data_IF_295090609004
#
_entry.id   IF_295090609004
#
_cell.length_a   1.000
_cell.length_b   1.000
_cell.length_c   1.000
_cell.angle_alpha   90.00
_cell.angle_beta   90.00
_cell.angle_gamma   90.00
#
_symmetry.space_group_name_H-M   'P 1'
#
loop_
_entity.id
_entity.type
_entity.pdbx_description
1 polymer ?
#
# COMPACT_ATOMS: atom_id res chain seq x y z
N UNK A 1 8.05 -7.90 -10.65
CA UNK A 1 6.62 -7.16 -10.01
C UNK A 1 6.50 -6.14 -9.28
N UNK A 2 5.62 -5.32 -9.63
CA UNK A 2 5.29 -4.13 -8.18
C UNK A 2 4.19 -4.28 -8.01
N UNK A 3 4.28 -4.02 -6.63
CA UNK A 3 2.99 -3.82 -5.63
C UNK A 3 2.89 -2.24 -5.71
N UNK A 4 1.86 -1.77 -6.34
CA UNK A 4 1.69 -0.16 -6.17
C UNK A 4 0.51 -0.02 -5.10
N UNK A 5 1.11 0.81 -3.98
CA UNK A 5 -0.41 1.32 -2.98
C UNK A 5 -0.12 2.58 -3.44
N UNK A 6 -1.61 2.74 -3.81
CA UNK A 6 -1.72 4.23 -4.50
C UNK A 6 -2.99 4.94 -3.30
N UNK A 7 -2.11 5.78 -2.43
CA UNK A 7 -3.02 6.20 -1.24
C UNK A 7 -4.33 7.66 -1.62
N UNK A 8 -5.14 7.09 -1.05
CA UNK A 8 -6.10 8.11 -1.02
C UNK A 8 -6.66 8.96 0.07
N UNK A 9 -6.93 10.06 0.15
CA UNK A 9 -6.70 11.60 0.93
C UNK A 9 -7.51 10.80 2.45
N UNK A 10 -6.86 11.11 3.54
CA UNK A 10 -7.10 10.29 5.02
C UNK A 10 -8.42 10.57 5.69
N UNK A 11 -8.92 9.62 6.05
CA UNK A 11 -10.71 9.97 6.64
C UNK A 11 -10.60 9.68 8.03
N UNK A 12 -10.54 10.70 8.78
CA UNK A 12 -10.41 10.41 10.43
C UNK A 12 -9.61 9.36 11.05
N UNK A 13 -8.11 9.60 10.52
CA UNK A 13 -7.38 8.84 11.10
C UNK A 13 -6.79 7.51 9.68
N UNK A 14 -7.51 7.44 9.41
CA UNK A 14 -7.64 6.01 8.29
C UNK A 14 -6.76 6.43 6.93
N UNK A 15 -6.08 6.44 6.13
CA UNK A 15 -5.90 6.36 5.04
C UNK A 15 -6.36 5.12 4.00
N UNK A 16 -7.31 4.89 3.36
CA UNK A 16 -7.51 4.21 2.35
C UNK A 16 -6.81 4.36 1.39
N UNK A 17 -6.77 3.29 0.40
CA UNK A 17 -5.75 3.00 -0.74
C UNK A 17 -6.40 2.42 -1.85
N UNK A 18 -5.75 2.29 -3.31
CA UNK A 18 -5.93 0.87 -4.09
C UNK A 18 -4.63 0.04 -4.32
N UNK A 19 -4.86 -0.75 -4.58
CA UNK A 19 -3.19 -1.48 -4.48
C UNK A 19 -3.52 -2.43 -5.69
N UNK A 20 -1.93 -2.46 -6.46
CA UNK A 20 -2.45 -3.23 -8.13
C UNK A 20 -0.88 -3.58 -7.47
N UNK A 21 -1.08 -4.47 -9.44
CA UNK A 21 0.03 -5.51 -9.31
C UNK A 21 0.08 -5.68 -10.85
N UNK A 22 1.48 -4.75 -10.94
CA UNK A 22 2.07 -4.16 -12.37
C UNK A 22 0.85 -3.78 -13.28
N UNK A 23 0.39 -2.78 -12.32
CA UNK A 23 -0.72 -1.94 -13.21
C UNK A 23 -2.13 -2.24 -13.15
N UNK A 24 -2.29 -3.83 -12.18
CA UNK A 24 -3.68 -4.43 -12.40
C UNK A 24 -4.24 -3.93 -10.92
N UNK A 25 -5.91 -3.91 -11.04
CA UNK A 25 -5.94 -3.44 -10.16
C UNK A 25 -5.94 -4.80 -9.39
N UNK A 26 -5.74 -4.88 -8.46
CA UNK A 26 -5.47 -6.18 -7.11
C UNK A 26 -6.78 -6.12 -5.84
N UNK A 27 -6.65 -5.06 -5.23
CA UNK A 27 -7.64 -5.19 -3.71
C UNK A 27 -7.43 -3.33 -3.18
N UNK A 28 -8.17 -3.53 -2.43
CA UNK A 28 -8.24 -2.26 -1.60
C UNK A 28 -7.23 -2.25 -0.45
N UNK A 29 -6.59 -1.12 0.00
CA UNK A 29 -5.80 -0.97 0.87
C UNK A 29 -6.36 -0.03 2.18
N UNK A 30 -5.88 -0.49 3.30
CA UNK A 30 -5.97 0.57 4.67
C UNK A 30 -4.65 0.58 5.34
N UNK A 31 -4.52 1.92 5.94
CA UNK A 31 -3.50 2.39 6.74
C UNK A 31 -3.83 2.93 7.85
N UNK A 32 -3.31 3.18 9.23
CA UNK A 32 -3.74 4.43 10.07
C UNK A 32 -2.63 5.26 9.92
N UNK A 33 -3.26 6.14 9.72
CA UNK A 33 -1.98 7.97 9.61
C UNK A 33 -1.34 7.97 10.46
N UNK A 34 -1.45 7.77 12.12
CA UNK A 34 -0.85 7.90 12.78
C UNK A 34 0.67 7.20 12.98
N UNK A 35 0.77 5.80 12.28
CA UNK A 35 1.57 5.04 12.39
C UNK A 35 2.29 4.56 10.69
N UNK A 36 1.45 5.34 9.49
CA UNK A 36 2.08 5.12 8.19
C UNK A 36 3.78 5.26 8.00
N UNK A 37 3.90 4.14 7.03
CA UNK A 37 4.96 4.21 6.36
C UNK A 37 5.09 5.81 5.39
N UNK A 38 6.40 6.21 4.93
CA UNK A 38 6.89 7.04 4.52
C UNK A 38 6.53 6.36 2.79
N UNK A 39 5.80 7.68 1.95
CA UNK A 39 6.01 7.38 0.95
C UNK A 39 7.25 6.91 -0.16
N UNK A 40 7.10 5.96 -0.76
CA UNK A 40 8.95 5.35 -1.35
C UNK A 40 8.60 3.96 -1.71
N UNK A 41 9.84 3.70 -2.40
CA UNK A 41 9.73 2.63 -2.82
C UNK A 41 10.57 1.54 -2.09
N UNK A 42 10.17 0.27 -1.58
CA UNK A 42 10.80 -1.01 -0.85
C UNK A 42 10.80 -2.10 -1.57
N UNK A 43 12.13 -2.67 -0.89
CA UNK A 43 12.41 -3.96 -1.16
C UNK A 43 11.09 -4.94 -0.29
N UNK A 44 10.65 -6.54 -0.82
CA UNK A 44 10.16 -6.83 0.24
C UNK A 44 10.58 -8.13 -0.05
N UNK A 45 9.97 -9.32 0.85
CA UNK A 45 10.30 -10.54 1.07
C UNK A 45 8.53 -10.97 1.93
N UNK A 46 9.28 -12.69 1.68
CA UNK A 46 7.48 -13.08 1.48
C UNK A 46 8.40 -14.29 3.29
N UNK A 47 7.62 -13.91 4.09
CA UNK A 47 7.81 -14.61 5.13
C UNK A 47 6.69 -15.09 6.15
N UNK A 48 6.72 -16.75 6.69
CA UNK A 48 5.89 -16.74 7.52
C UNK A 48 5.72 -15.72 8.98
N UNK A 49 4.30 -15.26 9.37
CA UNK A 49 3.90 -14.39 10.28
C UNK A 49 4.41 -15.10 11.50
N UNK A 50 5.17 -15.30 12.34
CA UNK A 50 4.71 -15.51 13.79
C UNK A 50 3.54 -15.24 14.44
N UNK A 51 2.62 -13.90 14.18
CA UNK A 51 1.77 -13.52 15.14
C UNK A 51 0.47 -13.64 14.11
N UNK A 52 0.40 -14.09 12.40
CA UNK A 52 -0.66 -14.51 12.13
C UNK A 52 -0.67 -16.66 12.00
N UNK A 53 0.61 -16.98 12.12
CA UNK A 53 0.67 -18.28 11.42
C UNK A 53 0.18 -18.71 10.43
N UNK A 54 0.45 -17.12 9.13
CA UNK A 54 0.45 -17.47 7.96
C UNK A 54 1.49 -16.88 7.25
N UNK A 55 1.84 -17.07 5.72
CA UNK A 55 2.63 -16.66 4.92
C UNK A 55 1.97 -15.19 4.48
N UNK A 56 3.17 -13.94 4.97
CA UNK A 56 3.01 -12.57 4.47
C UNK A 56 3.83 -12.14 3.56
N UNK A 57 3.61 -10.89 3.16
CA UNK A 57 4.45 -10.21 2.30
C UNK A 57 5.18 -9.16 3.10
N UNK A 58 6.37 -9.14 3.27
CA UNK A 58 7.35 -8.15 4.06
C UNK A 58 7.91 -7.18 3.53
N UNK A 59 6.95 -5.47 4.37
CA UNK A 59 7.76 -4.56 3.23
C UNK A 59 9.22 -3.86 4.67
N UNK A 60 10.12 -4.36 3.94
CA UNK A 60 11.41 -3.76 4.31
C UNK A 60 11.75 -2.12 4.33
N UNK A 61 11.03 -1.68 5.60
CA UNK A 61 11.00 -0.63 5.77
C UNK A 61 12.53 0.32 6.80
N UNK A 62 13.31 1.41 6.29
CA UNK A 62 14.62 1.53 7.30
C UNK A 62 13.95 1.86 8.63
N UNK A 63 14.56 2.08 9.13
CA UNK A 63 14.31 1.47 11.06
C UNK A 63 13.30 0.99 11.74
N UNK A 64 12.74 0.20 10.93
CA UNK A 64 11.36 -0.48 11.13
C UNK A 64 11.45 -1.91 11.06
N UNK A 65 10.77 -2.61 12.04
CA UNK A 65 10.25 -4.29 11.69
C UNK A 65 8.91 -4.55 11.70
N UNK A 66 8.73 -5.95 11.19
CA UNK A 66 6.91 -6.03 11.46
C UNK A 66 6.58 -5.64 10.50
N UNK A 67 6.67 -4.78 9.58
CA UNK A 67 5.92 -3.78 8.21
C UNK A 67 5.25 -5.00 7.28
N UNK A 68 3.96 -5.28 7.09
CA UNK A 68 3.85 -6.36 6.07
C UNK A 68 2.09 -5.62 5.57
N UNK A 69 2.02 -6.79 4.59
CA UNK A 69 0.43 -7.11 4.10
C UNK A 69 -0.21 -7.80 4.97
N UNK A 70 -1.01 -7.43 5.98
CA UNK A 70 -2.49 -8.55 6.39
C UNK A 70 -3.79 -7.89 6.15
N UNK A 71 -4.34 -8.95 6.69
CA UNK A 71 -5.83 -8.89 6.78
C UNK A 71 -6.45 -7.64 8.00
N UNK A 72 -7.08 -6.63 7.87
CA UNK A 72 -7.91 -5.89 8.44
C UNK A 72 -9.24 -5.21 8.64
N UNK A 73 -9.67 -4.95 9.65
CA UNK A 73 -10.91 -4.24 8.98
C UNK A 73 -11.03 -3.09 9.38
N UNK A 74 -10.31 -2.28 10.34
CA UNK A 74 -10.73 -0.80 10.47
C UNK A 74 -8.98 -0.29 10.50
N UNK A 75 -8.46 0.72 10.94
CA UNK A 75 -7.33 1.62 10.78
C UNK A 75 -6.70 1.17 12.56
N UNK A 76 -7.66 0.87 13.23
CA UNK A 76 -6.75 0.58 14.16
C UNK A 76 -6.16 -0.70 14.92
N UNK A 77 -6.84 -1.59 13.75
CA UNK A 77 -5.88 -2.84 13.62
C UNK A 77 -4.51 -2.53 12.82
N UNK A 78 -4.08 -1.54 12.46
CA UNK A 78 -2.51 -1.06 11.77
C UNK A 78 -2.00 -0.37 12.28
N UNK A 79 -0.30 -0.58 12.67
CA UNK A 79 0.21 0.10 13.44
C UNK A 79 1.51 0.62 12.77
N UNK A 80 1.46 0.87 11.12
CA UNK A 80 2.40 0.51 9.87
C UNK A 80 1.97 -0.22 8.93
N UNK A 81 1.46 -0.85 9.66
CA UNK A 81 1.15 -2.59 8.45
C UNK A 81 -0.28 -2.02 7.49
N UNK A 82 0.17 -2.72 6.23
CA UNK A 82 -0.97 -2.19 5.43
C UNK A 82 -2.05 -3.07 5.18
N UNK A 83 -3.46 -2.78 5.46
CA UNK A 83 -4.25 -3.66 5.00
C UNK A 83 -4.46 -4.17 4.35
N UNK A 84 -5.33 -5.47 3.62
CA UNK A 84 -5.37 -5.51 1.95
C UNK A 84 -6.21 -6.27 1.76
N UNK A 85 -7.47 -5.89 1.36
CA UNK A 85 -8.86 -6.79 1.13
C UNK A 85 -9.62 -6.78 -0.13
N UNK A 86 -10.46 -7.93 -0.05
CA UNK A 86 -11.46 -7.36 -1.00
C UNK A 86 -12.40 -6.63 -1.66
N UNK A 87 -12.91 -5.68 -0.49
CA UNK A 87 -14.17 -4.87 -0.64
C UNK A 87 -13.85 -3.93 0.57
N UNK A 88 -14.15 -3.00 0.21
CA UNK A 88 -14.37 -1.33 0.97
C UNK A 88 -15.57 -0.85 1.20
N UNK A 89 -15.69 -0.32 2.76
CA UNK A 89 -16.94 0.27 2.96
C UNK A 89 -16.25 1.56 3.69
N UNK A 90 -16.35 2.84 2.82
CA UNK A 90 -16.05 3.96 3.84
C UNK A 90 -13.94 3.92 4.17
N UNK A 91 -14.02 3.69 5.36
CA UNK A 91 -12.89 3.24 6.02
C UNK A 91 -12.55 2.38 6.60
N UNK A 92 -13.36 1.30 6.37
CA UNK A 92 -13.18 -0.39 6.57
C UNK A 92 -12.71 -1.31 5.39
N UNK A 93 -12.35 -2.41 5.64
CA UNK A 93 -11.72 -3.26 4.32
C UNK A 93 -12.69 -4.62 4.90
N UNK A 94 -12.56 -5.33 4.15
CA UNK A 94 -13.25 -7.01 4.41
C UNK A 94 -12.75 -7.99 3.18
N UNK A 95 -12.22 -9.07 3.66
CA UNK A 95 -11.97 -9.82 2.69
C UNK A 95 -10.54 -10.05 2.39
N UNK A 96 -9.99 -10.69 3.75
CA UNK A 96 -8.01 -10.50 3.49
C UNK A 96 -7.75 -11.52 2.44
N UNK A 97 -6.91 -10.22 1.39
CA UNK A 97 -6.34 -10.48 0.32
C UNK A 97 -4.77 -10.68 0.30
N UNK A 98 -4.01 -10.78 2.12
CA UNK A 98 -2.86 -10.79 2.22
C UNK A 98 -2.23 -12.50 1.66
N UNK A 99 -2.81 -13.54 1.40
CA UNK A 99 -2.36 -14.56 1.34
C UNK A 99 -2.52 -14.77 0.15
N UNK A 100 -3.14 -14.42 -0.64
CA UNK A 100 -3.26 -14.25 -2.60
C UNK A 100 -2.46 -13.16 -3.38
N UNK A 101 -2.01 -12.69 -2.10
CA UNK A 101 -1.03 -11.37 -2.23
C UNK A 101 0.60 -12.31 -3.06
N UNK A 102 0.96 -12.61 -1.33
CA UNK A 102 1.43 -13.34 -1.21
C UNK A 102 2.23 -14.65 -2.36
N UNK A 103 1.38 -15.13 -2.37
CA UNK A 103 1.43 -16.47 -3.80
C UNK A 103 1.85 -15.67 -4.89
N UNK A 104 0.92 -13.96 -5.29
CA UNK A 104 1.27 -13.95 -6.18
C UNK A 104 2.16 -13.19 -6.95
N UNK A 105 3.13 -12.41 -5.54
CA UNK A 105 4.39 -12.08 -5.42
C UNK A 105 5.32 -13.75 -5.42
N UNK A 106 5.31 -13.72 -5.03
CA UNK A 106 6.02 -15.33 -4.64
C UNK A 106 6.50 -16.22 -5.70
N UNK A 107 5.44 -16.30 -6.60
CA UNK A 107 5.53 -16.71 -7.97
C UNK A 107 6.43 -15.59 -9.00
N UNK A 108 6.23 -14.93 -8.98
CA UNK A 108 6.64 -13.75 -9.47
C UNK A 108 8.56 -13.50 -9.06
N UNK A 109 8.69 -13.98 -8.01
CA UNK A 109 10.08 -14.06 -7.44
C UNK A 109 10.94 -15.42 -8.00
N UNK A 110 10.05 -16.48 -7.77
CA UNK A 110 10.24 -17.50 -8.10
C UNK A 110 10.72 -17.78 -9.07
N UNK A 111 10.29 -17.32 -10.54
CA UNK A 111 10.35 -16.91 -11.83
C UNK A 111 11.69 -15.90 -12.32
N UNK A 112 12.35 -15.26 -11.29
CA UNK A 112 13.92 -14.45 -10.91
C UNK A 112 13.32 -12.96 -11.76
N UNK A 113 12.01 -12.69 -11.30
CA UNK A 113 11.68 -10.89 -11.53
C UNK A 113 11.93 -10.92 -10.01
N UNK A 114 12.86 -9.23 -10.12
CA UNK A 114 13.08 -8.34 -9.01
C UNK A 114 11.38 -7.84 -8.54
N UNK A 115 11.36 -7.93 -7.38
CA UNK A 115 9.92 -7.43 -6.71
C UNK A 115 10.19 -6.24 -5.39
N UNK A 116 9.20 -5.20 -5.56
CA UNK A 116 9.25 -4.18 -5.06
C UNK A 116 7.87 -4.10 -4.77
N UNK A 117 7.85 -3.07 -3.44
CA UNK A 117 6.19 -2.20 -3.28
C UNK A 117 6.53 -0.27 -3.49
N UNK A 118 5.90 0.38 -3.97
CA UNK A 118 5.91 1.55 -4.12
C UNK A 118 4.52 2.24 -3.71
N UNK A 119 4.68 3.00 -2.50
CA UNK A 119 3.73 3.28 -1.72
C UNK A 119 3.84 5.06 -1.71
N UNK A 120 3.06 5.52 -2.87
CA UNK A 120 2.41 7.20 -3.22
C UNK A 120 1.19 7.62 -2.46
N UNK A 121 1.42 8.95 -2.39
CA UNK A 121 0.32 9.91 -1.90
C UNK A 121 -0.50 10.24 -2.80
N UNK A 122 -1.77 10.94 -2.23
CA UNK A 122 -2.47 11.24 -3.09
C UNK A 122 -1.85 12.44 -4.47
N UNK A 123 -2.69 12.76 -5.59
CA UNK A 123 -1.67 14.04 -6.20
C UNK A 123 -2.19 15.21 -5.61
N UNK A 124 -1.42 16.59 -5.46
CA UNK A 124 -1.77 17.56 -4.94
C UNK A 124 -2.06 18.43 -5.55
N UNK A 125 -3.45 18.46 -6.11
CA UNK A 125 -4.42 19.29 -7.17
C UNK A 125 -4.13 20.36 -6.63
N UNK A 126 -4.24 21.29 -5.32
CA UNK A 126 -4.12 22.73 -5.16
C UNK A 126 -2.24 23.26 -5.96
N UNK A 127 -1.75 22.43 -5.93
CA UNK A 127 -0.60 23.07 -6.78
C UNK A 127 -0.88 23.39 -8.24
N UNK A 128 -1.75 21.81 -8.66
CA UNK A 128 -1.93 21.78 -10.30
C UNK A 128 -2.45 23.54 -10.57
N UNK A 129 -3.82 23.48 -9.13
CA UNK A 129 -5.12 24.69 -9.73
C UNK A 129 -3.82 26.39 -9.50
N UNK A 130 -2.99 26.36 -8.48
CA UNK A 130 -1.73 27.48 -7.95
C UNK A 130 -0.98 28.01 -9.04
N UNK A 131 -0.59 26.98 -9.70
CA UNK A 131 0.30 26.56 -10.97
C UNK A 131 -0.73 27.16 -12.27
N UNK A 132 -1.75 26.80 -12.63
CA UNK A 132 -2.30 27.60 -13.73
C UNK A 132 -2.92 28.87 -13.29
N UNK A 133 -3.25 29.21 -11.94
CA UNK A 133 -3.52 30.54 -12.21
C UNK A 133 -2.30 31.62 -12.19
N UNK A 134 -0.83 31.47 -12.04
CA UNK A 134 -0.01 32.04 -12.40
C UNK A 134 0.55 32.30 -14.01
N UNK A 135 -0.18 30.89 -14.45
CA UNK A 135 0.17 31.18 -15.91
C UNK A 135 1.48 29.78 -16.04
N UNK A 136 2.01 28.77 -15.11
CA UNK A 136 2.82 28.21 -15.27
C UNK A 136 2.07 26.47 -14.77
N UNK A 137 2.40 25.51 -15.83
CA UNK A 137 2.23 24.42 -16.11
C UNK A 137 3.19 23.24 -15.13
N UNK A 138 2.96 22.97 -14.08
CA UNK A 138 4.02 21.94 -13.80
C UNK A 138 3.07 20.58 -14.16
N UNK A 139 3.78 19.34 -14.40
CA UNK A 139 3.54 18.63 -14.44
C UNK A 139 4.25 17.47 -13.56
N UNK A 140 4.11 17.05 -12.56
CA UNK A 140 4.30 16.42 -11.38
C UNK A 140 3.71 14.99 -11.60
N UNK A 141 4.45 14.07 -12.48
CA UNK A 141 3.55 12.39 -12.42
C UNK A 141 3.27 12.25 -10.48
N UNK A 142 2.22 11.88 -10.07
CA UNK A 142 2.27 11.00 -8.71
C UNK A 142 2.97 9.66 -9.29
N UNK A 143 4.01 9.18 -8.35
CA UNK A 143 4.44 7.98 -8.49
C UNK A 143 3.25 6.84 -7.47
#
# INVERSE_FOLDING_TARGET
MIVTVKRENANSGAIPSKVFTNGAFFGYGLENEAYKIPAGRYDCSGLTSQKFGSKKLYINVPGRSGIMFHGANTAEDLKGCIGIARERNGATISGDLSGELYEKVNAAATAGEGVAVVVSDPFPWLWVIAASALGFVFYRAAL
#
